data_IF_317598147524
#
_entry.id   IF_317598147524
#
_cell.length_a   1.000
_cell.length_b   1.000
_cell.length_c   1.000
_cell.angle_alpha   90.00
_cell.angle_beta   90.00
_cell.angle_gamma   90.00
#
_symmetry.space_group_name_H-M   'P 1'
#
loop_
_entity.id
_entity.type
_entity.pdbx_description
1 polymer ?
#
# COMPACT_ATOMS: atom_id res chain seq x y z
N UNK A 1 -3.29 -82.97 -4.08
CA UNK A 1 -3.27 -83.24 -5.91
C UNK A 1 -2.88 -81.95 -6.05
N UNK A 2 -1.18 -81.80 -6.73
CA UNK A 2 -0.51 -82.73 -8.14
C UNK A 2 -0.98 -82.19 -9.16
N UNK A 3 -0.11 -81.81 -10.10
CA UNK A 3 0.21 -81.91 -11.54
C UNK A 3 -0.22 -79.89 -12.10
N UNK A 4 0.80 -79.50 -13.06
CA UNK A 4 2.02 -79.46 -13.76
C UNK A 4 2.20 -78.99 -14.98
N UNK A 5 3.42 -78.14 -15.28
CA UNK A 5 3.23 -77.88 -16.27
C UNK A 5 3.50 -78.87 -17.66
N UNK A 6 3.85 -78.18 -18.68
CA UNK A 6 5.04 -78.11 -20.00
C UNK A 6 4.86 -76.62 -20.12
N UNK A 7 6.22 -75.53 -20.37
CA UNK A 7 7.10 -76.23 -21.58
C UNK A 7 6.72 -76.03 -22.90
N UNK A 8 7.05 -76.05 -24.28
CA UNK A 8 8.80 -74.77 -24.14
C UNK A 8 8.40 -73.94 -25.32
N UNK A 9 9.63 -73.14 -25.25
CA UNK A 9 10.88 -72.88 -25.69
C UNK A 9 11.47 -72.90 -26.97
N UNK A 10 11.57 -71.83 -27.62
CA UNK A 10 13.19 -72.00 -28.42
C UNK A 10 13.16 -70.09 -28.94
N UNK A 11 14.63 -69.88 -29.13
CA UNK A 11 14.31 -68.63 -29.54
C UNK A 11 15.90 -68.15 -29.97
N UNK A 12 16.25 -66.79 -30.68
CA UNK A 12 18.31 -66.73 -31.05
C UNK A 12 17.91 -65.01 -31.00
N UNK A 13 18.75 -64.57 -30.55
CA UNK A 13 20.44 -64.69 -29.94
C UNK A 13 20.88 -63.74 -31.20
N UNK A 14 21.62 -62.41 -31.62
CA UNK A 14 22.98 -61.95 -31.23
C UNK A 14 23.14 -60.75 -31.43
N UNK A 15 24.38 -59.97 -30.51
CA UNK A 15 24.40 -58.27 -30.79
C UNK A 15 24.53 -57.77 -29.38
N UNK A 16 25.24 -57.71 -28.58
CA UNK A 16 26.52 -56.64 -28.55
C UNK A 16 26.26 -55.54 -28.69
N UNK A 17 27.12 -54.45 -28.31
CA UNK A 17 28.10 -54.52 -26.97
C UNK A 17 28.09 -53.61 -25.76
N UNK A 18 28.91 -53.31 -24.82
CA UNK A 18 28.84 -52.45 -23.71
C UNK A 18 29.57 -51.42 -23.36
N UNK A 19 29.17 -51.04 -22.72
CA UNK A 19 30.15 -49.74 -21.69
C UNK A 19 29.24 -49.02 -21.04
N UNK A 20 29.55 -48.52 -19.66
CA UNK A 20 29.56 -48.05 -18.57
C UNK A 20 30.84 -46.74 -18.41
N UNK A 21 30.98 -45.53 -17.39
CA UNK A 21 29.98 -44.80 -17.18
C UNK A 21 30.91 -43.31 -17.91
N UNK A 22 30.52 -42.33 -17.15
CA UNK A 22 31.25 -40.90 -16.36
C UNK A 22 31.22 -39.36 -17.53
N UNK A 23 30.74 -38.62 -16.30
CA UNK A 23 31.25 -37.21 -16.33
C UNK A 23 31.61 -36.25 -17.72
N UNK A 24 30.99 -35.51 -17.61
CA UNK A 24 31.93 -34.10 -17.90
C UNK A 24 30.92 -32.75 -17.85
N UNK A 25 31.15 -31.63 -17.28
CA UNK A 25 30.93 -30.06 -17.37
C UNK A 25 31.78 -29.50 -18.78
N UNK A 26 30.75 -28.34 -19.57
CA UNK A 26 31.38 -26.95 -20.26
C UNK A 26 29.98 -26.82 -20.59
N UNK A 27 29.77 -25.15 -20.24
CA UNK A 27 30.62 -24.01 -20.04
C UNK A 27 31.68 -22.72 -21.23
N UNK A 28 31.20 -21.97 -21.25
CA UNK A 28 31.32 -21.06 -21.62
C UNK A 28 30.52 -20.18 -21.62
N UNK A 29 30.79 -18.53 -21.08
CA UNK A 29 31.63 -18.10 -20.44
C UNK A 29 31.38 -16.37 -20.28
N UNK A 30 31.36 -15.23 -19.57
CA UNK A 30 31.87 -14.10 -19.39
C UNK A 30 31.94 -13.98 -18.36
N UNK A 31 33.02 -13.42 -17.73
CA UNK A 31 33.99 -12.26 -17.15
C UNK A 31 33.66 -11.06 -16.75
N UNK A 32 33.89 -10.00 -15.45
CA UNK A 32 33.86 -10.09 -14.22
C UNK A 32 33.16 -9.36 -13.42
N UNK A 33 33.38 -9.13 -12.01
CA UNK A 33 34.21 -9.49 -11.12
C UNK A 33 34.04 -9.64 -9.83
N UNK A 34 34.67 -10.26 -8.84
CA UNK A 34 34.16 -10.03 -7.45
C UNK A 34 34.94 -9.55 -6.18
N UNK A 35 34.68 -8.15 -5.60
CA UNK A 35 35.06 -7.88 -4.03
C UNK A 35 34.57 -7.37 -3.44
N UNK A 36 33.76 -7.95 -2.89
CA UNK A 36 33.94 -8.09 -1.35
C UNK A 36 32.67 -9.45 -0.46
N UNK A 37 33.35 -9.26 0.79
CA UNK A 37 32.53 -10.09 2.09
C UNK A 37 32.39 -11.50 2.11
N UNK A 38 33.08 -12.26 2.40
CA UNK A 38 32.96 -13.88 2.53
C UNK A 38 33.99 -13.45 4.03
N UNK A 39 33.73 -13.65 5.06
CA UNK A 39 34.14 -13.90 6.92
C UNK A 39 33.18 -12.57 7.94
N UNK A 40 32.35 -13.82 8.63
CA UNK A 40 32.47 -14.69 9.20
C UNK A 40 31.46 -15.38 9.62
N UNK A 41 31.38 -17.21 9.72
CA UNK A 41 29.93 -17.61 10.41
C UNK A 41 31.15 -19.08 11.03
N UNK A 42 31.19 -19.15 12.23
CA UNK A 42 31.29 -20.36 13.40
C UNK A 42 32.99 -20.81 13.29
N UNK A 43 32.78 -20.75 14.93
CA UNK A 43 34.37 -21.22 15.37
C UNK A 43 33.63 -21.04 16.86
N UNK A 44 33.06 -22.02 17.32
CA UNK A 44 33.05 -22.30 19.15
C UNK A 44 33.88 -22.76 19.39
N UNK A 45 35.15 -22.35 20.95
CA UNK A 45 34.77 -23.07 22.08
C UNK A 45 35.54 -22.39 23.14
N UNK A 46 35.21 -22.19 24.36
CA UNK A 46 35.42 -22.43 25.87
C UNK A 46 36.91 -22.09 25.71
N UNK A 47 36.98 -20.95 27.05
CA UNK A 47 37.84 -21.00 28.53
C UNK A 47 37.05 -20.28 29.40
N UNK A 48 37.69 -20.21 30.54
CA UNK A 48 36.66 -19.37 31.68
C UNK A 48 37.35 -18.83 32.74
N UNK A 49 37.54 -17.88 33.47
CA UNK A 49 36.55 -17.32 33.77
C UNK A 49 36.50 -15.79 34.04
N UNK A 50 36.10 -14.87 35.26
CA UNK A 50 35.14 -14.50 36.41
C UNK A 50 34.32 -14.01 36.70
N UNK A 51 32.66 -13.91 37.33
CA UNK A 51 31.99 -13.13 38.31
C UNK A 51 31.62 -12.07 37.80
N UNK A 52 30.77 -10.68 38.18
CA UNK A 52 29.89 -11.25 38.63
C UNK A 52 28.31 -10.65 38.66
N UNK A 53 27.19 -11.29 39.07
CA UNK A 53 25.84 -11.47 38.75
C UNK A 53 25.01 -10.51 38.55
N UNK A 54 23.94 -10.73 37.85
CA UNK A 54 22.58 -10.33 37.68
C UNK A 54 21.52 -9.97 38.73
N UNK A 55 20.43 -8.85 38.83
CA UNK A 55 19.34 -9.34 39.21
C UNK A 55 18.28 -8.04 39.92
N UNK A 56 17.83 -7.73 39.21
CA UNK A 56 16.27 -7.25 40.30
C UNK A 56 15.94 -6.51 41.23
N UNK A 57 14.80 -5.20 41.55
CA UNK A 57 13.93 -4.78 42.04
C UNK A 57 14.76 -3.42 42.60
N UNK A 58 14.10 -2.28 43.68
CA UNK A 58 13.03 -2.37 43.90
C UNK A 58 11.95 -1.69 43.59
N UNK A 59 10.76 -1.35 44.06
CA UNK A 59 9.63 -0.47 43.70
C UNK A 59 8.77 -0.25 45.47
N UNK A 60 8.80 1.16 45.28
CA UNK A 60 7.93 1.55 46.52
C UNK A 60 8.39 1.93 47.89
N UNK A 61 7.54 3.12 48.42
CA UNK A 61 7.85 3.35 50.21
C UNK A 61 8.88 4.46 50.78
N UNK A 62 8.93 5.24 51.44
CA UNK A 62 7.98 5.41 52.22
C UNK A 62 7.24 7.11 51.74
N UNK A 63 6.23 6.80 52.75
CA UNK A 63 5.80 8.40 53.74
C UNK A 63 5.78 8.39 54.52
N UNK A 64 5.59 9.70 55.43
CA UNK A 64 5.19 10.03 56.92
C UNK A 64 6.65 10.25 57.77
N UNK A 65 7.00 11.20 58.43
CA UNK A 65 6.80 11.11 60.04
C UNK A 65 6.51 12.99 60.03
N UNK A 66 6.15 13.14 61.26
CA UNK A 66 5.70 14.20 61.22
C UNK A 66 6.59 14.84 62.31
N UNK A 67 6.93 16.25 62.31
CA UNK A 67 7.41 17.35 63.94
C UNK A 67 7.54 18.67 63.94
N UNK A 68 6.22 18.96 64.55
CA UNK A 68 6.03 20.53 64.90
C UNK A 68 7.10 21.47 65.64
N UNK A 69 7.53 22.47 64.77
CA UNK A 69 8.42 23.70 65.39
C UNK A 69 8.07 24.93 64.69
N UNK A 70 7.68 25.38 65.80
CA UNK A 70 7.48 27.22 64.87
C UNK A 70 7.98 28.34 65.60
N UNK A 71 8.00 29.31 64.58
CA UNK A 71 8.37 30.94 65.12
C UNK A 71 10.47 30.59 64.75
N UNK A 72 10.59 31.97 64.87
CA UNK A 72 10.35 33.68 64.88
C UNK A 72 11.21 33.90 63.61
N UNK A 73 11.60 35.17 62.97
CA UNK A 73 11.78 36.09 61.85
C UNK A 73 12.67 36.10 61.98
N UNK A 74 13.50 36.56 60.79
CA UNK A 74 14.08 37.32 60.24
C UNK A 74 14.25 38.25 59.06
N UNK A 75 14.74 39.51 58.56
CA UNK A 75 13.89 39.99 57.07
C UNK A 75 15.78 40.03 56.21
N UNK A 76 15.65 39.36 55.30
CA UNK A 76 16.14 39.77 54.20
C UNK A 76 15.96 39.43 52.73
N UNK A 77 15.09 41.27 51.91
CA UNK A 77 14.77 40.96 50.54
C UNK A 77 15.11 40.41 49.32
N UNK A 78 14.81 39.45 48.83
CA UNK A 78 15.54 39.09 47.21
C UNK A 78 13.96 39.44 46.51
N UNK A 79 13.19 39.93 46.10
CA UNK A 79 12.53 40.43 45.44
C UNK A 79 13.05 40.74 43.68
N UNK A 80 13.90 39.96 43.18
CA UNK A 80 13.19 40.05 41.38
C UNK A 80 12.51 38.73 40.95
N UNK A 81 11.04 38.85 41.07
CA UNK A 81 10.42 38.67 39.89
C UNK A 81 10.50 38.81 38.52
N UNK A 82 11.07 37.43 37.03
CA UNK A 82 10.96 37.39 36.42
C UNK A 82 10.67 36.09 35.33
N UNK A 83 9.30 35.90 35.64
CA UNK A 83 8.97 35.11 35.09
C UNK A 83 9.10 35.93 33.92
N UNK A 84 9.59 35.89 32.53
CA UNK A 84 9.40 37.04 31.44
C UNK A 84 8.13 36.99 30.70
N UNK A 85 6.90 36.98 31.29
CA UNK A 85 6.07 36.71 30.73
C UNK A 85 5.45 37.30 29.65
N UNK A 86 4.87 36.10 28.48
CA UNK A 86 4.40 35.95 27.15
C UNK A 86 3.57 37.00 27.11
N UNK A 87 3.57 38.61 26.83
CA UNK A 87 3.14 39.60 26.57
C UNK A 87 2.08 39.34 25.56
N UNK A 88 0.27 38.69 25.34
CA UNK A 88 -0.03 38.62 24.59
C UNK A 88 0.00 39.80 23.87
N UNK A 89 -0.18 40.05 22.37
CA UNK A 89 -0.82 41.14 21.32
C UNK A 89 -1.92 42.17 22.28
N UNK A 90 -1.33 43.65 22.49
CA UNK A 90 -2.63 44.30 22.78
C UNK A 90 -4.21 43.43 21.70
N UNK A 91 -5.17 44.12 22.19
CA UNK A 91 -6.06 44.14 21.53
C UNK A 91 -6.68 45.19 20.83
N UNK A 92 -6.18 44.97 19.70
CA UNK A 92 -6.39 45.95 18.94
C UNK A 92 -7.36 45.62 17.51
N UNK A 93 -7.79 46.12 17.09
CA UNK A 93 -9.13 46.30 16.56
C UNK A 93 -9.79 45.46 15.84
N UNK A 94 -10.63 44.46 16.11
CA UNK A 94 -11.31 43.19 16.23
C UNK A 94 -12.03 42.76 14.83
N UNK A 95 -12.41 44.16 14.37
CA UNK A 95 -13.20 44.81 13.19
C UNK A 95 -12.61 43.32 12.16
N UNK A 96 -11.87 42.95 11.71
CA UNK A 96 -11.69 42.16 10.90
C UNK A 96 -11.99 40.52 10.94
N UNK A 97 -12.36 41.04 12.28
CA UNK A 97 -13.27 38.97 13.03
C UNK A 97 -14.78 39.54 12.89
N UNK A 98 -15.45 41.03 12.46
CA UNK A 98 -16.73 40.64 12.04
C UNK A 98 -17.03 41.06 10.48
N UNK A 99 -16.17 40.94 9.78
CA UNK A 99 -15.82 40.71 8.13
C UNK A 99 -16.79 39.69 7.77
N UNK A 100 -18.03 39.93 6.76
CA UNK A 100 -18.57 38.90 6.50
C UNK A 100 -18.17 38.10 5.06
N UNK A 101 -17.60 37.12 5.91
CA UNK A 101 -16.88 36.19 4.84
C UNK A 101 -17.75 35.66 3.62
N UNK A 102 -17.44 35.56 2.26
CA UNK A 102 -18.27 35.48 1.32
C UNK A 102 -18.83 33.86 1.07
N UNK A 103 -19.56 33.18 2.01
CA UNK A 103 -19.56 31.82 1.61
C UNK A 103 -20.29 31.27 0.64
N UNK A 104 -19.95 30.49 -0.35
CA UNK A 104 -19.90 30.76 -2.45
C UNK A 104 -21.24 29.22 -1.96
N UNK A 105 -21.96 29.17 -0.79
CA UNK A 105 -22.71 27.95 -0.75
C UNK A 105 -22.04 26.39 -0.71
N UNK A 106 -20.47 26.65 -0.66
CA UNK A 106 -19.73 25.20 -1.02
C UNK A 106 -18.70 24.97 0.06
N UNK A 107 -18.85 23.68 0.54
CA UNK A 107 -18.15 22.89 1.53
C UNK A 107 -16.63 21.84 0.55
N UNK A 108 -15.74 22.36 0.51
CA UNK A 108 -14.59 21.33 -0.25
C UNK A 108 -14.55 20.14 0.72
N UNK A 109 -14.60 18.80 -0.07
CA UNK A 109 -14.93 17.68 1.14
C UNK A 109 -13.22 17.09 1.22
N UNK A 110 -13.06 16.32 2.02
CA UNK A 110 -11.71 15.92 2.48
C UNK A 110 -11.06 15.49 0.83
N UNK A 111 -11.56 15.12 -0.63
CA UNK A 111 -11.09 14.51 -1.27
C UNK A 111 -10.29 15.48 -2.01
N UNK A 112 -11.20 16.84 -2.02
CA UNK A 112 -11.04 18.03 -2.87
C UNK A 112 -10.10 19.14 -2.80
N UNK A 113 -10.07 19.14 -0.74
CA UNK A 113 -9.07 20.39 0.07
C UNK A 113 -7.33 19.40 0.20
N UNK A 114 -7.53 17.82 -0.41
CA UNK A 114 -6.03 17.03 -0.07
C UNK A 114 -5.64 16.56 -1.22
N UNK A 115 -6.21 16.04 -1.93
CA UNK A 115 -6.10 14.92 -3.23
C UNK A 115 -6.26 15.59 -4.42
N UNK A 116 -4.75 15.88 -5.24
CA UNK A 116 -4.88 15.97 -6.61
C UNK A 116 -5.23 14.69 -7.42
N UNK A 117 -6.25 14.62 -8.26
CA UNK A 117 -6.56 13.69 -9.18
C UNK A 117 -5.70 13.41 -10.57
N UNK A 118 -5.00 12.22 -10.64
CA UNK A 118 -4.66 12.34 -11.76
C UNK A 118 -5.08 10.96 -12.28
N UNK A 119 -4.91 10.62 -13.92
CA UNK A 119 -5.78 9.61 -14.61
C UNK A 119 -4.63 9.04 -15.63
N UNK A 120 -4.83 7.37 -15.47
CA UNK A 120 -3.98 6.66 -16.28
C UNK A 120 -5.41 5.81 -17.04
N UNK A 121 -5.16 6.44 -18.44
CA UNK A 121 -6.15 5.75 -19.85
C UNK A 121 -5.84 4.52 -20.25
N UNK A 122 -6.83 3.25 -20.56
CA UNK A 122 -6.43 2.25 -21.35
C UNK A 122 -5.20 1.39 -20.38
N UNK A 123 -5.42 1.25 -18.94
CA UNK A 123 -4.62 0.36 -18.54
C UNK A 123 -4.57 -1.24 -18.97
N UNK A 124 -5.37 -2.05 -19.14
CA UNK A 124 -5.70 -3.19 -19.86
C UNK A 124 -6.24 -3.20 -20.98
N UNK A 125 -7.84 -2.51 -21.43
CA UNK A 125 -8.47 -2.56 -22.25
C UNK A 125 -9.19 -1.11 -22.54
N UNK A 126 -9.43 -0.57 -23.72
CA UNK A 126 -10.18 0.09 -24.37
C UNK A 126 -11.15 0.76 -23.05
N UNK A 127 -11.03 1.77 -22.19
CA UNK A 127 -11.96 3.24 -21.18
C UNK A 127 -11.93 2.20 -20.33
N UNK A 128 -11.02 1.15 -19.77
CA UNK A 128 -10.37 0.85 -18.39
C UNK A 128 -9.54 1.96 -17.55
N UNK A 129 -10.42 2.83 -17.76
CA UNK A 129 -9.60 3.92 -17.03
C UNK A 129 -10.09 4.39 -15.82
N UNK A 130 -8.68 4.20 -14.78
CA UNK A 130 -8.24 4.62 -13.25
C UNK A 130 -8.05 5.97 -12.58
N UNK A 131 -8.13 6.47 -11.85
CA UNK A 131 -8.37 7.07 -11.20
C UNK A 131 -7.13 7.24 -9.97
N UNK A 132 -6.28 8.06 -9.88
CA UNK A 132 -5.01 7.81 -8.52
C UNK A 132 -5.05 9.36 -8.13
N UNK A 133 -5.82 9.28 -7.34
CA UNK A 133 -5.43 10.25 -6.12
C UNK A 133 -4.02 10.57 -5.41
N UNK A 134 -3.55 11.36 -5.63
CA UNK A 134 -2.19 11.58 -5.11
C UNK A 134 -2.69 12.87 -3.34
N UNK A 135 -2.45 12.63 -2.58
CA UNK A 135 -2.22 13.60 -0.91
C UNK A 135 -1.40 14.31 -1.00
N UNK A 136 -1.43 15.26 -0.53
CA UNK A 136 -0.92 16.54 0.25
C UNK A 136 0.64 15.38 0.61
N UNK A 137 0.42 14.52 1.85
CA UNK A 137 1.27 13.54 2.36
C UNK A 137 1.83 13.03 1.73
N UNK A 138 1.57 12.80 0.43
CA UNK A 138 2.08 11.89 -1.25
C UNK A 138 1.63 10.34 -0.88
N UNK A 139 0.44 10.16 0.43
CA UNK A 139 -0.22 8.61 0.26
C UNK A 139 -0.96 8.90 -1.14
N UNK A 140 -1.15 7.63 -1.85
CA UNK A 140 -2.40 7.48 -2.97
C UNK A 140 -3.29 6.82 -2.85
N UNK A 141 -4.52 7.26 -2.90
CA UNK A 141 -6.12 6.84 -2.97
C UNK A 141 -6.21 6.43 -4.52
N UNK A 142 -6.60 4.59 -4.59
CA UNK A 142 -6.91 4.22 -5.62
C UNK A 142 -8.64 4.21 -6.21
N UNK A 143 -9.13 4.84 -7.54
CA UNK A 143 -10.52 4.59 -7.66
C UNK A 143 -10.85 4.25 -9.35
N UNK A 144 -11.75 3.76 -9.57
CA UNK A 144 -12.32 3.79 -10.75
C UNK A 144 -12.06 5.19 -11.52
N UNK A 145 -11.88 5.89 -13.14
CA UNK A 145 -12.37 6.74 -13.14
C UNK A 145 -13.95 7.18 -13.69
N UNK A 146 -14.38 8.02 -14.06
CA UNK A 146 -15.52 8.34 -14.28
C UNK A 146 -16.09 7.57 -15.51
N UNK A 147 -15.36 7.65 -16.75
CA UNK A 147 -15.33 6.95 -18.47
C UNK A 147 -15.37 5.41 -17.76
N UNK A 148 -14.66 4.69 -16.70
CA UNK A 148 -14.43 3.13 -16.80
C UNK A 148 -15.75 2.62 -17.31
N UNK A 149 -15.27 1.68 -18.09
CA UNK A 149 -16.33 0.24 -18.51
C UNK A 149 -17.01 -0.22 -17.52
N UNK A 150 -17.40 0.06 -15.92
CA UNK A 150 -18.00 -0.65 -15.09
C UNK A 150 -18.84 0.66 -14.90
N UNK A 151 -18.83 2.12 -14.50
CA UNK A 151 -19.79 2.83 -14.46
C UNK A 151 -20.41 3.35 -15.39
N UNK A 152 -19.85 3.20 -16.59
CA UNK A 152 -20.51 3.63 -17.65
C UNK A 152 -21.50 2.53 -18.34
N UNK A 153 -22.71 2.67 -18.67
CA UNK A 153 -24.00 2.21 -18.97
C UNK A 153 -24.47 1.20 -17.69
N UNK A 154 -25.65 0.53 -18.06
CA UNK A 154 -26.53 0.31 -17.44
C UNK A 154 -26.11 -1.45 -16.50
N UNK A 155 -24.50 -1.49 -16.38
CA UNK A 155 -23.89 -2.63 -15.66
C UNK A 155 -24.18 -2.22 -14.08
N UNK A 156 -24.82 -3.27 -13.86
CA UNK A 156 -25.00 -3.41 -12.55
C UNK A 156 -23.59 -4.29 -11.80
N UNK A 157 -23.23 -3.80 -10.62
CA UNK A 157 -21.77 -4.36 -9.90
C UNK A 157 -22.45 -5.20 -9.43
N UNK A 158 -22.23 -6.41 -9.66
CA UNK A 158 -22.73 -8.23 -8.84
C UNK A 158 -21.97 -8.51 -7.53
N UNK A 159 -20.31 -8.07 -7.46
CA UNK A 159 -19.33 -8.29 -6.58
C UNK A 159 -17.71 -7.64 -6.91
N UNK A 160 -17.58 -7.50 -6.11
CA UNK A 160 -15.98 -7.40 -5.41
C UNK A 160 -15.33 -7.88 -4.81
N UNK A 161 -13.87 -8.92 -5.36
CA UNK A 161 -13.21 -9.58 -4.41
C UNK A 161 -12.12 -8.96 -4.23
N UNK A 162 -11.19 -9.04 -3.23
CA UNK A 162 -9.97 -8.92 -2.60
C UNK A 162 -8.62 -9.86 -2.93
N UNK A 163 -9.13 -11.16 -3.07
CA UNK A 163 -8.46 -12.70 -2.96
C UNK A 163 -7.99 -12.24 -4.54
N UNK A 164 -7.03 -12.23 -5.09
CA UNK A 164 -6.27 -11.82 -6.35
C UNK A 164 -5.96 -12.88 -6.67
N UNK A 165 -5.66 -14.36 -5.60
CA UNK A 165 -5.00 -15.61 -6.43
C UNK A 165 -5.15 -16.92 -4.90
N UNK A 166 -4.61 -17.71 -4.96
CA UNK A 166 -5.27 -18.70 -4.11
C UNK A 166 -3.84 -18.55 -2.64
N UNK A 167 -2.54 -18.20 -3.14
CA UNK A 167 -1.90 -17.32 -2.51
C UNK A 167 -2.26 -15.73 -1.92
N UNK A 168 -3.07 -15.36 -2.29
CA UNK A 168 -3.22 -13.43 -1.95
C UNK A 168 -4.31 -12.67 -2.30
N UNK A 169 -4.88 -12.71 -0.79
CA UNK A 169 -5.92 -11.75 -0.69
C UNK A 169 -5.35 -10.64 0.21
N UNK A 170 -5.92 -9.24 -0.50
CA UNK A 170 -5.77 -8.04 -0.30
C UNK A 170 -6.70 -7.67 1.12
N UNK A 171 -7.44 -7.72 1.51
CA UNK A 171 -8.36 -7.95 2.81
C UNK A 171 -7.29 -8.11 3.63
N UNK A 172 -6.69 -9.44 3.86
CA UNK A 172 -6.05 -9.89 5.03
C UNK A 172 -4.53 -9.16 4.63
N UNK A 173 -4.39 -7.79 4.64
CA UNK A 173 -3.24 -6.76 4.45
C UNK A 173 -2.91 -6.35 5.87
N UNK A 174 -2.49 -7.25 7.00
CA UNK A 174 -2.22 -6.19 8.10
C UNK A 174 -0.67 -5.76 8.29
N UNK A 175 -1.17 -4.42 8.50
CA UNK A 175 0.09 -3.00 8.15
C UNK A 175 -0.06 -2.59 9.58
N UNK A 176 1.54 -2.61 10.27
CA UNK A 176 1.92 -2.03 11.66
C UNK A 176 2.70 -0.93 11.33
N UNK A 177 3.06 -0.05 12.76
CA UNK A 177 3.67 0.40 12.83
C UNK A 177 4.26 1.73 12.04
N UNK A 178 5.25 2.74 11.84
CA UNK A 178 5.44 4.11 11.39
C UNK A 178 6.32 3.43 9.75
N UNK A 179 7.23 2.41 9.78
CA UNK A 179 7.90 1.67 8.37
C UNK A 179 6.59 1.27 7.65
N UNK A 180 5.44 1.10 8.14
CA UNK A 180 4.49 -0.09 7.71
C UNK A 180 4.96 -1.35 7.32
N UNK A 181 5.17 -1.86 8.44
CA UNK A 181 5.49 -3.25 8.26
C UNK A 181 4.54 -4.25 8.17
N UNK A 182 4.22 -5.55 7.54
CA UNK A 182 2.93 -6.28 6.99
C UNK A 182 2.76 -5.88 5.87
N UNK A 183 2.47 -5.12 5.86
CA UNK A 183 2.00 -4.34 4.17
C UNK A 183 2.55 -4.98 2.78
N UNK A 184 1.77 -5.38 2.37
CA UNK A 184 1.60 -6.32 0.51
C UNK A 184 2.41 -5.42 0.44
N UNK A 185 3.92 -5.86 -0.75
CA UNK A 185 4.33 -5.28 -1.63
C UNK A 185 3.16 -4.88 -3.35
N UNK A 186 3.39 -3.70 -4.02
CA UNK A 186 2.38 -3.74 -5.01
C UNK A 186 3.76 -3.61 -6.33
N UNK A 187 3.64 -4.26 -7.19
CA UNK A 187 4.21 -3.38 -8.59
C UNK A 187 2.83 -3.01 -9.74
N UNK A 188 3.12 -1.99 -10.14
CA UNK A 188 2.50 -1.16 -11.44
C UNK A 188 1.77 -2.23 -12.16
N UNK A 189 1.72 -3.80 -12.17
CA UNK A 189 0.73 -4.99 -12.95
C UNK A 189 0.26 -5.64 -12.23
N UNK A 190 0.65 -5.20 -10.61
CA UNK A 190 -0.19 -5.87 -9.81
C UNK A 190 -1.70 -5.76 -9.72
N UNK A 191 -2.32 -6.86 -9.80
CA UNK A 191 -4.09 -6.80 -9.46
C UNK A 191 -4.40 -6.23 -8.02
N UNK A 192 -5.67 -5.29 -7.55
CA UNK A 192 -5.86 -4.78 -6.59
C UNK A 192 -7.52 -5.80 -6.15
N UNK A 193 -8.58 -6.02 -7.28
CA UNK A 193 -9.30 -6.79 -6.73
C UNK A 193 -10.06 -7.57 -8.22
N UNK A 194 -10.60 -8.35 -8.08
CA UNK A 194 -11.61 -8.65 -9.51
C UNK A 194 -12.59 -7.61 -9.19
N UNK A 195 -13.81 -7.52 -9.77
CA UNK A 195 -14.92 -6.99 -10.13
C UNK A 195 -16.21 -7.69 -11.07
N UNK A 196 -17.00 -8.56 -10.57
CA UNK A 196 -17.98 -9.40 -11.53
C UNK A 196 -19.37 -8.33 -11.82
N UNK A 197 -19.59 -7.83 -13.07
CA UNK A 197 -20.90 -7.13 -13.26
C UNK A 197 -22.52 -8.23 -13.76
N UNK A 198 -23.44 -7.69 -13.85
CA UNK A 198 -24.46 -7.98 -14.08
C UNK A 198 -24.27 -9.24 -15.38
N UNK A 199 -23.97 -8.60 -16.68
CA UNK A 199 -23.17 -9.43 -18.10
C UNK A 199 -22.71 -10.73 -17.89
N UNK A 200 -21.85 -10.79 -16.43
CA UNK A 200 -20.72 -11.79 -16.01
C UNK A 200 -19.47 -11.84 -16.30
N UNK A 201 -19.12 -10.64 -17.14
CA UNK A 201 -18.38 -9.93 -17.73
C UNK A 201 -17.03 -9.76 -16.17
N UNK A 202 -15.72 -10.02 -15.80
CA UNK A 202 -15.29 -10.10 -14.51
C UNK A 202 -13.82 -9.21 -15.02
N UNK A 203 -13.56 -8.61 -14.12
CA UNK A 203 -12.64 -7.18 -14.49
C UNK A 203 -11.46 -7.29 -13.28
N UNK A 204 -10.21 -7.01 -13.84
CA UNK A 204 -9.35 -7.47 -12.74
C UNK A 204 -8.51 -5.72 -12.76
N UNK A 205 -8.98 -5.11 -11.69
CA UNK A 205 -8.26 -4.00 -11.57
C UNK A 205 -6.79 -3.80 -11.34
N UNK A 206 -5.95 -3.21 -11.72
CA UNK A 206 -4.29 -3.23 -11.90
C UNK A 206 -4.18 -1.80 -10.88
N UNK A 207 -3.09 -1.84 -9.72
CA UNK A 207 -2.38 -0.44 -9.34
C UNK A 207 -1.85 0.87 -9.96
N UNK A 208 -1.62 0.18 -11.16
CA UNK A 208 -0.91 1.74 -11.64
C UNK A 208 0.32 1.96 -11.05
N UNK A 209 0.89 1.48 -9.98
CA UNK A 209 1.93 2.47 -9.30
C UNK A 209 2.99 1.06 -8.55
N UNK A 210 3.97 1.81 -8.45
CA UNK A 210 5.03 0.39 -7.61
C UNK A 210 4.95 1.43 -5.88
N UNK A 211 4.60 0.50 -5.00
CA UNK A 211 4.38 1.15 -3.55
C UNK A 211 3.92 -0.23 -2.45
N UNK A 212 3.68 0.03 -1.41
CA UNK A 212 2.83 -0.92 -0.38
C UNK A 212 1.78 -0.81 -0.63
N UNK A 213 0.58 -1.81 -0.23
CA UNK A 213 -0.88 -1.79 -0.04
C UNK A 213 -0.79 -1.00 1.75
N UNK A 214 -1.78 0.20 1.87
CA UNK A 214 -1.95 0.04 3.36
C UNK A 214 -3.39 -0.15 3.71
N UNK A 215 -4.50 -0.16 2.61
CA UNK A 215 -5.93 -0.34 2.78
C UNK A 215 -6.29 -1.04 1.77
N UNK A 216 -7.47 -2.06 1.73
CA UNK A 216 -8.60 -1.65 0.86
C UNK A 216 -9.86 -1.63 1.35
N UNK A 217 -10.61 -1.43 0.14
CA UNK A 217 -11.94 -0.98 0.92
C UNK A 217 -13.12 -1.95 0.98
N UNK A 218 -12.82 -2.56 2.46
CA UNK A 218 -13.48 -4.13 2.67
C UNK A 218 -15.73 -3.58 2.28
N UNK A 219 -15.53 -2.12 2.74
CA UNK A 219 -17.41 -2.30 2.60
C UNK A 219 -17.63 -1.85 0.83
N UNK A 220 -16.84 -2.59 0.32
CA UNK A 220 -17.13 -3.19 -0.79
C UNK A 220 -17.36 -4.62 -1.40
N UNK A 221 -17.04 -5.46 -0.20
CA UNK A 221 -17.43 -7.00 -0.02
C UNK A 221 -19.00 -7.08 0.13
N UNK A 222 -19.55 -6.08 0.95
CA UNK A 222 -21.08 -6.63 0.98
C UNK A 222 -21.80 -5.21 0.19
N UNK A 223 -21.24 -4.08 0.26
CA UNK A 223 -22.20 -3.09 -1.03
C UNK A 223 -21.41 -2.83 -1.94
N UNK A 224 -21.44 -3.45 -2.98
CA UNK A 224 -20.21 -3.43 -4.40
C UNK A 224 -20.64 -1.93 -5.06
N UNK A 225 -22.12 -1.77 -5.23
CA UNK A 225 -22.92 -0.40 -5.29
C UNK A 225 -22.23 0.89 -4.77
N UNK A 226 -21.34 0.94 -3.50
CA UNK A 226 -20.35 2.07 -3.03
C UNK A 226 -19.33 2.16 -4.19
N UNK A 227 -19.04 1.53 -5.23
CA UNK A 227 -17.99 1.99 -5.88
C UNK A 227 -18.65 3.10 -7.35
N UNK A 228 -19.91 3.27 -7.00
CA UNK A 228 -20.54 4.50 -8.09
C UNK A 228 -20.48 5.63 -7.63
N UNK A 229 -19.85 5.38 -6.24
CA UNK A 229 -20.16 7.09 -5.35
C UNK A 229 -18.88 7.76 -5.79
N UNK A 230 -18.70 8.95 -5.44
CA UNK A 230 -16.77 9.42 -5.45
C UNK A 230 -16.47 9.21 -3.81
N UNK A 231 -15.58 9.21 -4.13
CA UNK A 231 -14.19 8.01 -3.37
C UNK A 231 -14.53 8.67 -1.46
N UNK A 232 -14.64 9.80 -0.93
CA UNK A 232 -15.72 10.34 0.51
C UNK A 232 -16.46 9.97 0.69
N UNK A 233 -17.54 9.43 -0.45
CA UNK A 233 -18.84 8.41 0.13
C UNK A 233 -18.42 7.04 -0.28
N UNK A 234 -17.00 6.05 -0.01
CA UNK A 234 -16.74 4.93 -0.24
C UNK A 234 -16.33 4.68 -1.55
N UNK A 235 -16.33 5.49 -2.43
CA UNK A 235 -16.20 5.06 -3.63
C UNK A 235 -14.45 4.55 -4.25
N UNK A 236 -13.70 4.88 -3.24
CA UNK A 236 -12.03 3.85 -3.31
C UNK A 236 -11.96 3.04 -3.12
N UNK A 237 -10.79 2.24 -4.23
CA UNK A 237 -10.61 0.64 -4.13
C UNK A 237 -9.93 -0.01 -2.82
N UNK A 238 -8.98 1.34 -2.97
CA UNK A 238 -7.45 0.72 -2.14
C UNK A 238 -6.76 2.30 -1.43
N UNK A 239 -5.96 1.92 -0.91
CA UNK A 239 -5.05 3.02 -0.26
C UNK A 239 -3.60 2.39 -0.06
N UNK A 240 -2.62 3.15 -1.12
CA UNK A 240 -1.29 2.66 -1.14
C UNK A 240 -0.10 3.95 -0.95
N UNK A 241 0.63 3.16 -0.35
CA UNK A 241 1.88 4.19 -0.05
C UNK A 241 2.85 4.02 -1.59
N UNK A 242 2.86 5.19 -2.27
CA UNK A 242 3.81 4.89 -3.24
C UNK A 242 5.43 4.87 -3.16
N UNK A 243 6.24 4.13 -3.81
CA UNK A 243 7.68 4.25 -3.85
C UNK A 243 8.24 5.75 -4.00
N UNK A 244 8.68 6.51 -3.16
CA UNK A 244 8.62 7.89 -3.37
C UNK A 244 9.20 8.71 -4.18
N UNK A 245 10.62 7.71 -4.47
CA UNK A 245 11.27 7.46 -5.47
C UNK A 245 10.87 7.92 -7.13
N UNK A 246 9.64 7.34 -7.19
CA UNK A 246 9.05 7.13 -8.56
C UNK A 246 7.84 7.18 -8.64
N UNK A 247 7.36 8.87 -7.37
CA UNK A 247 6.23 9.09 -7.47
C UNK A 247 6.23 10.37 -7.90
N UNK A 248 7.30 11.65 -8.85
CA UNK A 248 7.36 12.00 -9.98
C UNK A 248 7.19 11.56 -11.29
N UNK A 249 8.07 11.11 -11.28
CA UNK A 249 7.65 9.60 -12.59
C UNK A 249 6.29 9.43 -13.20
N UNK A 250 5.96 8.89 -11.76
CA UNK A 250 4.34 8.40 -11.90
C UNK A 250 3.37 9.33 -12.79
N UNK A 251 3.44 10.78 -11.60
CA UNK A 251 2.52 11.92 -12.05
C UNK A 251 3.11 12.13 -13.40
N UNK A 252 3.83 12.49 -14.31
CA UNK A 252 4.64 12.60 -15.58
C UNK A 252 4.26 11.43 -16.49
N UNK A 253 3.66 10.36 -15.82
CA UNK A 253 3.21 9.26 -16.63
C UNK A 253 1.58 8.99 -16.80
N UNK A 254 0.94 10.16 -16.26
CA UNK A 254 -0.67 10.20 -16.30
C UNK A 254 -0.87 11.53 -16.62
N UNK A 255 -2.10 11.49 -16.59
CA UNK A 255 -2.73 12.64 -17.45
C UNK A 255 -3.56 13.58 -15.87
N UNK A 256 -3.36 14.77 -16.26
CA UNK A 256 -4.15 16.07 -15.09
C UNK A 256 -5.77 15.77 -15.33
N UNK A 257 -6.38 16.29 -14.53
CA UNK A 257 -8.14 16.40 -14.58
C UNK A 257 -8.11 16.95 -15.48
N UNK A 258 -7.56 18.24 -16.43
CA UNK A 258 -8.19 18.85 -17.11
C UNK A 258 -8.06 18.12 -18.69
N UNK A 259 -6.96 17.39 -18.76
CA UNK A 259 -6.37 16.66 -19.97
C UNK A 259 -7.71 15.41 -20.04
N UNK A 260 -7.53 14.72 -18.84
CA UNK A 260 -8.31 13.64 -18.84
C UNK A 260 -10.21 14.08 -19.04
N UNK A 261 -10.77 15.26 -18.53
CA UNK A 261 -11.73 15.80 -19.15
C UNK A 261 -12.04 16.13 -20.65
N UNK A 262 -10.60 16.99 -21.06
CA UNK A 262 -10.90 16.51 -22.60
C UNK A 262 -10.53 15.58 -23.34
N UNK A 263 -9.69 14.78 -23.47
CA UNK A 263 -9.79 13.52 -23.85
C UNK A 263 -11.17 12.80 -23.62
N UNK A 264 -12.21 12.46 -22.52
CA UNK A 264 -13.13 12.27 -22.48
C UNK A 264 -14.64 13.18 -23.56
N UNK A 265 -13.96 14.01 -23.62
CA UNK A 265 -14.51 15.32 -25.07
C UNK A 265 -14.72 14.38 -26.25
N UNK A 266 -13.12 14.40 -26.16
CA UNK A 266 -12.55 13.65 -27.79
C UNK A 266 -13.38 12.16 -27.92
N UNK A 267 -13.59 11.46 -27.03
CA UNK A 267 -14.26 9.95 -27.06
C UNK A 267 -15.58 10.27 -27.44
N UNK A 268 -16.39 11.58 -26.81
CA UNK A 268 -17.90 11.00 -26.87
C UNK A 268 -18.15 11.85 -28.26
N UNK A 269 -17.03 13.13 -28.44
CA UNK A 269 -17.67 13.50 -30.24
C UNK A 269 -17.19 12.01 -31.40
N UNK A 270 -16.45 11.79 -30.85
CA UNK A 270 -16.19 10.37 -31.63
C UNK A 270 -17.04 9.24 -31.84
N UNK A 271 -17.65 8.84 -30.23
CA UNK A 271 -18.95 8.02 -30.53
C UNK A 271 -19.80 8.35 -31.18
N UNK A 272 -20.06 9.25 -31.48
CA UNK A 272 -21.32 10.03 -32.02
C UNK A 272 -21.47 10.37 -33.87
N UNK A 273 -21.39 9.20 -34.54
CA UNK A 273 -20.91 9.56 -36.12
C UNK A 273 -21.77 10.17 -36.66
N UNK A 274 -21.75 11.02 -37.47
CA UNK A 274 -23.21 11.72 -38.15
C UNK A 274 -24.14 11.73 -38.59
N UNK A 275 -25.00 11.56 -38.23
CA UNK A 275 -26.41 11.83 -38.36
C UNK A 275 -26.45 12.93 -39.86
N UNK A 276 -26.34 12.34 -40.94
CA UNK A 276 -26.01 13.11 -42.06
C UNK A 276 -27.89 13.56 -42.66
N UNK A 277 -28.03 14.69 -43.26
CA UNK A 277 -29.07 15.47 -44.17
C UNK A 277 -29.48 14.73 -45.45
#
# INVERSE_FOLDING_TARGET
MLRTHPKADEGMHKGTNVHEPEIKRLKFENECDEKLCKKEQNSKENFIQESTSDSKEIFSEQQEEDNERMIEDDENSVVIDSDDGFKFPPDDDASDMLDEVEYNGYFPTVTDRYFTPYYKVNVQLPEDDICIRIHSNRICMLSLAPSHIILQGDKDIKTINFKVSDKLDRSLNKVSGKGKHGAQPLQTNSNICSISCSDGQTYMIKCCMIGKLVEVNEMLLENPRLLRNPPHKGGYLAIILPNLKLLENLKQSLLTHEQYIELIKERGRTAAPHEIP
#
